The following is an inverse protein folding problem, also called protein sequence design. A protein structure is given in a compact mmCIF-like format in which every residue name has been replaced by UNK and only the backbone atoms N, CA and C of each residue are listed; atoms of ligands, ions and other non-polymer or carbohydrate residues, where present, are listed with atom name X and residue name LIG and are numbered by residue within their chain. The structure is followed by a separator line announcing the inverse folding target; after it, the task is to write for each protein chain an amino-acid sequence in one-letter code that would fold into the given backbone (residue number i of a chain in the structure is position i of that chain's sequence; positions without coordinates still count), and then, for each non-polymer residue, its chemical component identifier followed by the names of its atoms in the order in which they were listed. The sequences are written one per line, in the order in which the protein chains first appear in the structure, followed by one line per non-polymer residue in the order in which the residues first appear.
data_IF_255552209492
#
_entry.id   IF_255552209492
#
_cell.length_a   1.000
_cell.length_b   1.000
_cell.length_c   1.000
_cell.angle_alpha   90.00
_cell.angle_beta   90.00
_cell.angle_gamma   90.00
#
_symmetry.space_group_name_H-M   'P 1'
#
loop_
_entity.id
_entity.type
_entity.pdbx_description
1 polymer ?
#
# COMPACT_ATOMS: atom_id res chain seq x y z
N UNK A 1 14.61 7.60 -10.79
CA UNK A 1 13.93 7.53 -12.15
C UNK A 1 12.55 8.30 -11.12
N UNK A 2 11.33 9.09 -12.11
CA UNK A 2 9.91 9.44 -11.23
C UNK A 2 9.30 7.90 -11.21
N UNK A 3 8.78 7.79 -9.63
CA UNK A 3 8.21 7.01 -9.32
C UNK A 3 6.61 7.12 -10.34
N UNK A 4 6.14 6.61 -10.92
CA UNK A 4 5.25 6.36 -11.73
C UNK A 4 4.23 5.39 -12.15
N UNK A 5 2.97 5.50 -12.21
CA UNK A 5 1.87 4.61 -13.59
C UNK A 5 1.86 5.10 -14.65
N UNK A 6 2.48 4.49 -15.42
CA UNK A 6 2.72 3.86 -16.89
C UNK A 6 1.86 3.05 -17.33
N UNK A 7 1.02 3.24 -18.10
CA UNK A 7 0.04 1.78 -18.61
C UNK A 7 0.91 1.44 -20.12
N UNK A 8 1.29 -0.05 -19.58
CA UNK A 8 2.09 -0.75 -20.76
C UNK A 8 1.15 -0.76 -21.99
N UNK A 9 0.44 -0.79 -22.09
CA UNK A 9 -0.89 -1.00 -23.47
C UNK A 9 -0.40 0.25 -24.27
N UNK A 10 -0.43 1.79 -23.65
CA UNK A 10 -0.63 2.46 -24.36
C UNK A 10 0.76 3.48 -24.34
N UNK A 11 1.89 3.08 -23.60
CA UNK A 11 3.06 3.70 -22.91
C UNK A 11 2.62 5.17 -22.54
N UNK A 12 1.27 5.21 -21.95
CA UNK A 12 1.02 6.57 -21.32
C UNK A 12 1.25 6.65 -19.55
N UNK A 13 1.77 7.68 -19.37
CA UNK A 13 1.95 8.24 -18.20
C UNK A 13 0.61 8.74 -16.92
N UNK A 14 -0.34 7.76 -16.43
CA UNK A 14 -0.99 8.73 -16.08
C UNK A 14 -0.88 8.83 -14.75
N UNK A 15 0.01 8.61 -13.76
CA UNK A 15 0.42 9.45 -12.72
C UNK A 15 1.56 9.25 -12.08
N UNK A 16 2.32 10.31 -11.55
CA UNK A 16 3.38 10.35 -11.14
C UNK A 16 3.51 11.02 -9.55
N UNK A 17 4.49 10.12 -8.95
CA UNK A 17 4.63 10.39 -7.69
C UNK A 17 5.56 11.08 -7.09
N UNK A 18 5.88 11.33 -6.08
CA UNK A 18 6.88 12.80 -5.54
C UNK A 18 7.59 11.12 -4.41
N UNK A 19 9.18 11.27 -4.67
CA UNK A 19 9.63 10.32 -3.83
C UNK A 19 9.67 10.57 -2.07
N UNK A 20 9.50 10.10 -1.41
CA UNK A 20 9.67 10.73 0.15
C UNK A 20 11.15 11.21 0.48
N UNK A 21 11.19 12.59 0.64
CA UNK A 21 12.29 13.29 1.19
C UNK A 21 12.79 12.47 2.43
N UNK A 22 14.44 12.45 2.73
CA UNK A 22 15.28 11.68 4.16
C UNK A 22 14.13 12.32 4.95
N UNK A 23 13.78 13.40 5.40
CA UNK A 23 12.50 13.90 6.82
C UNK A 23 11.89 13.41 6.95
N UNK A 24 11.04 12.83 5.70
CA UNK A 24 9.96 12.26 5.96
C UNK A 24 9.83 10.76 5.73
N UNK A 25 11.10 10.12 5.33
CA UNK A 25 11.78 9.20 5.48
C UNK A 25 11.98 8.37 7.19
N UNK A 26 12.44 9.49 7.74
CA UNK A 26 12.74 8.97 9.38
C UNK A 26 11.07 9.44 10.17
N UNK A 27 10.87 10.47 9.45
CA UNK A 27 9.29 10.65 10.48
C UNK A 27 8.74 9.07 10.26
N UNK A 28 9.03 8.35 9.03
CA UNK A 28 7.93 7.36 9.23
C UNK A 28 8.69 5.67 9.67
N UNK A 29 10.06 5.96 9.93
CA UNK A 29 10.80 4.94 10.59
C UNK A 29 10.03 5.27 12.01
N UNK A 30 10.70 5.95 12.70
CA UNK A 30 10.48 6.66 14.10
C UNK A 30 8.85 6.32 14.49
N UNK A 31 7.99 6.68 13.64
CA UNK A 31 6.58 6.19 14.01
C UNK A 31 6.47 4.87 13.90
N UNK A 32 7.03 3.90 12.80
CA UNK A 32 7.17 2.52 12.35
C UNK A 32 7.75 1.91 13.95
N UNK A 33 8.86 1.63 14.48
CA UNK A 33 9.45 1.79 15.88
C UNK A 33 8.58 2.28 17.30
N UNK A 34 8.27 3.23 17.27
CA UNK A 34 7.30 3.66 18.10
C UNK A 34 5.78 3.02 18.41
N UNK A 35 5.73 2.67 17.45
CA UNK A 35 3.94 2.29 17.23
C UNK A 35 4.14 0.58 17.63
N UNK A 36 5.94 -0.46 17.24
CA UNK A 36 6.09 -1.63 17.54
C UNK A 36 6.11 -1.33 19.28
N UNK A 37 6.52 -0.44 20.36
CA UNK A 37 6.55 -0.39 21.21
C UNK A 37 5.18 -1.39 22.19
N UNK A 38 4.37 -0.70 21.49
CA UNK A 38 2.46 -1.00 22.29
C UNK A 38 2.50 -2.56 21.50
N UNK A 39 2.47 -2.29 20.36
CA UNK A 39 1.47 -3.18 19.03
C UNK A 39 2.16 -4.24 19.34
N UNK A 40 3.38 -4.92 19.51
CA UNK A 40 4.25 -6.05 19.91
C UNK A 40 3.34 -6.50 21.18
N UNK A 41 2.65 -6.25 21.77
CA UNK A 41 1.79 -6.60 22.69
C UNK A 41 0.40 -7.01 23.31
N UNK A 42 -0.08 -6.50 21.44
CA UNK A 42 -1.27 -6.83 21.35
C UNK A 42 -1.24 -8.37 21.14
N UNK A 43 -2.52 -9.27 21.53
CA UNK A 43 -2.67 -10.22 21.72
C UNK A 43 -3.30 -10.93 19.95
N UNK A 44 -2.83 -12.64 19.93
CA UNK A 44 -3.51 -12.41 18.05
C UNK A 44 -4.73 -12.28 17.93
N UNK A 45 -5.72 -12.66 19.03
CA UNK A 45 -6.96 -11.98 18.61
C UNK A 45 -7.85 -10.55 18.41
N UNK A 46 -6.55 -9.84 18.54
CA UNK A 46 -6.66 -8.17 18.31
C UNK A 46 -6.41 -8.56 16.62
N UNK A 47 -4.92 -8.77 16.82
CA UNK A 47 -4.08 -8.83 15.32
C UNK A 47 -5.38 -9.60 13.72
N UNK A 48 -5.95 -11.14 14.61
CA UNK A 48 -6.92 -11.53 13.93
C UNK A 48 -8.06 -10.46 13.18
N UNK A 49 -8.44 -10.32 13.98
CA UNK A 49 -9.75 -8.91 13.58
C UNK A 49 -9.13 -7.82 12.34
N UNK A 50 -7.95 -7.65 12.98
CA UNK A 50 -7.34 -6.51 11.91
C UNK A 50 -6.95 -6.97 10.51
N UNK A 51 -6.65 -8.27 10.70
CA UNK A 51 -6.07 -9.06 9.56
C UNK A 51 -7.36 -9.89 8.56
N UNK A 52 -8.65 -10.39 9.22
CA UNK A 52 -9.87 -10.47 8.62
C UNK A 52 -10.57 -9.14 8.20
N UNK A 53 -10.66 -8.21 9.19
CA UNK A 53 -10.82 -6.74 8.21
C UNK A 53 -10.25 -6.75 7.04
N UNK A 54 -8.95 -6.69 7.11
CA UNK A 54 -8.36 -6.48 5.45
C UNK A 54 -8.57 -7.38 4.35
N UNK A 55 -9.17 -8.46 4.83
CA UNK A 55 -9.11 -9.64 4.07
C UNK A 55 -10.46 -9.07 3.42
N UNK A 56 -11.66 -8.72 4.51
CA UNK A 56 -12.67 -8.24 3.38
C UNK A 56 -13.10 -7.40 2.62
N UNK A 57 -12.20 -6.04 3.15
CA UNK A 57 -11.37 -4.77 2.22
C UNK A 57 -11.40 -5.54 0.94
N UNK A 58 -10.30 -6.48 0.96
CA UNK A 58 -9.58 -7.10 -0.81
C UNK A 58 -10.52 -7.46 -0.72
N UNK A 59 -11.73 -8.15 -0.57
CA UNK A 59 -12.89 -9.54 -1.76
C UNK A 59 -13.93 -7.78 -1.87
N UNK A 60 -14.16 -7.10 -0.92
CA UNK A 60 -15.36 -5.83 -1.69
C UNK A 60 -14.76 -5.40 -2.83
N UNK A 61 -13.60 -4.64 -2.51
CA UNK A 61 -13.22 -4.29 -3.75
C UNK A 61 -12.23 -4.66 -4.97
N UNK A 62 -12.61 -5.81 -4.88
CA UNK A 62 -11.39 -6.78 -5.90
C UNK A 62 -11.64 -5.99 -7.37
N UNK A 63 -12.82 -5.91 -7.59
CA UNK A 63 -12.62 -4.96 -9.22
C UNK A 63 -12.14 -3.56 -9.48
N UNK A 64 -11.98 -3.34 -8.35
CA UNK A 64 -10.94 -2.05 -8.34
C UNK A 64 -9.52 -2.01 -8.16
N UNK A 65 -9.66 -2.95 -7.30
CA UNK A 65 -8.12 -3.39 -7.00
C UNK A 65 -6.98 -4.00 -8.32
N UNK A 66 -8.12 -5.48 -8.93
CA UNK A 66 -7.95 -6.09 -10.08
C UNK A 66 -7.44 -4.76 -11.12
N UNK A 67 -8.53 -3.73 -11.85
CA UNK A 67 -8.10 -2.63 -12.34
C UNK A 67 -6.92 -1.66 -12.36
N UNK A 68 -6.88 -1.54 -10.87
CA UNK A 68 -5.40 -0.85 -10.52
C UNK A 68 -4.53 -1.57 -10.99
N UNK A 69 -4.07 -2.59 -10.86
CA UNK A 69 -2.95 -3.95 -11.36
C UNK A 69 -3.28 -4.19 -12.72
N UNK A 70 -3.91 -4.35 -13.45
CA UNK A 70 -3.87 -3.97 -14.75
C UNK A 70 -3.73 -3.06 -15.47
N UNK A 71 -3.96 -1.55 -14.77
CA UNK A 71 -3.61 -0.11 -15.31
C UNK A 71 -1.85 -0.14 -15.28
N UNK A 72 -1.61 -0.13 -14.19
CA UNK A 72 -0.26 -0.06 -13.10
C UNK A 72 0.50 -0.82 -14.35
N UNK A 73 0.45 -2.18 -14.33
CA UNK A 73 1.27 -3.11 -15.43
C UNK A 73 0.80 -3.88 -15.98
N UNK A 74 -0.41 -3.79 -16.47
CA UNK A 74 -0.68 -5.19 -17.37
C UNK A 74 -1.53 -6.22 -17.47
N UNK A 75 -1.58 -6.89 -16.28
CA UNK A 75 -2.08 -7.89 -15.52
C UNK A 75 -3.42 -8.49 -15.93
N UNK A 76 -3.61 -9.48 -16.96
CA UNK A 76 -4.97 -9.70 -17.30
C UNK A 76 -6.25 -9.80 -16.18
#
# INVERSE_FOLDING_TARGET
MPIATINPVTGETLQTFESLTQIQLEEKLERAATTFRSYRHTSFAERETLMLGAAELLESDKSTLARLMTIEMGKP
#
